data_IF_791710151535
#
_entry.id   IF_791710151535
#
_cell.length_a   1.000
_cell.length_b   1.000
_cell.length_c   1.000
_cell.angle_alpha   90.00
_cell.angle_beta   90.00
_cell.angle_gamma   90.00
#
_symmetry.space_group_name_H-M   'P 1'
#
loop_
_entity.id
_entity.type
_entity.pdbx_description
1 polymer ?
#
# COMPACT_ATOMS: atom_id res chain seq x y z
N UNK A 1 -8.36 4.42 3.88
CA UNK A 1 -7.21 5.13 3.33
C UNK A 1 -6.48 6.59 3.54
N UNK A 2 -7.52 7.43 2.73
CA UNK A 2 -7.22 9.25 2.69
C UNK A 2 -7.04 9.05 4.69
N UNK A 3 -7.77 8.44 5.78
CA UNK A 3 -7.58 8.59 7.14
C UNK A 3 -5.84 8.98 7.27
N UNK A 4 -4.97 7.43 6.92
CA UNK A 4 -3.94 6.96 7.32
C UNK A 4 -3.21 8.06 6.42
N UNK A 5 -3.48 8.29 5.50
CA UNK A 5 -2.21 9.20 4.59
C UNK A 5 -2.10 10.86 5.01
N UNK A 6 -3.80 11.22 5.08
CA UNK A 6 -4.00 12.67 6.32
C UNK A 6 -2.62 12.59 7.76
N UNK A 7 -2.92 11.65 8.34
CA UNK A 7 -2.31 11.10 9.61
C UNK A 7 -0.98 11.10 9.44
N UNK A 8 -0.24 10.25 8.14
CA UNK A 8 1.00 10.45 8.29
C UNK A 8 1.55 11.43 7.45
N UNK A 9 0.83 12.36 6.95
CA UNK A 9 0.75 13.49 6.57
C UNK A 9 1.65 14.91 7.70
N UNK A 10 0.55 14.68 8.35
CA UNK A 10 0.65 15.13 9.57
C UNK A 10 1.51 15.14 10.36
N UNK A 11 1.70 13.66 10.60
CA UNK A 11 2.97 13.26 11.69
C UNK A 11 3.87 13.48 11.56
N UNK A 12 4.09 13.15 10.05
CA UNK A 12 5.56 14.03 8.62
C UNK A 12 5.57 16.01 8.87
N UNK A 13 4.71 16.33 9.71
CA UNK A 13 4.61 17.93 9.59
C UNK A 13 4.72 18.67 8.38
N UNK A 14 3.81 17.93 7.39
CA UNK A 14 2.75 18.65 6.26
C UNK A 14 3.58 18.97 4.88
N UNK A 15 5.04 18.79 5.09
CA UNK A 15 5.50 19.05 3.81
C UNK A 15 6.48 18.05 2.83
N UNK A 16 5.08 16.77 2.99
CA UNK A 16 5.37 15.58 2.48
C UNK A 16 6.27 14.70 3.25
N UNK A 17 7.38 15.50 4.18
CA UNK A 17 8.15 14.81 4.70
C UNK A 17 7.56 13.18 5.41
N UNK A 18 8.15 12.19 5.19
CA UNK A 18 7.29 10.51 5.60
C UNK A 18 7.76 10.58 7.12
N UNK A 19 7.17 10.43 7.97
CA UNK A 19 7.17 9.62 9.82
C UNK A 19 7.68 8.41 9.43
N UNK A 20 8.83 8.31 10.12
CA UNK A 20 9.42 7.09 10.48
C UNK A 20 9.79 7.04 11.66
N UNK A 21 10.69 5.58 11.90
CA UNK A 21 10.74 5.21 13.41
C UNK A 21 11.78 3.74 12.86
N UNK A 22 13.09 3.96 13.59
CA UNK A 22 13.80 2.90 13.55
C UNK A 22 13.27 1.32 13.98
N UNK A 23 13.48 0.62 13.22
CA UNK A 23 12.78 -0.79 13.71
C UNK A 23 12.96 -1.07 14.65
N UNK A 24 14.34 -1.23 15.65
CA UNK A 24 13.96 -1.40 16.71
C UNK A 24 13.54 -1.11 18.18
N UNK A 25 13.70 0.82 17.86
CA UNK A 25 12.55 1.70 18.35
C UNK A 25 10.95 1.31 18.03
N UNK A 26 10.90 1.05 17.54
CA UNK A 26 9.13 0.90 16.94
C UNK A 26 8.50 -0.55 17.36
N UNK A 27 9.64 -1.61 17.23
CA UNK A 27 8.95 -2.82 18.00
C UNK A 27 9.31 -2.96 20.00
N UNK A 28 10.32 -1.71 20.46
CA UNK A 28 10.28 -1.72 21.15
C UNK A 28 9.28 -0.94 22.04
N UNK A 29 8.53 -0.06 21.24
CA UNK A 29 7.65 1.07 21.38
C UNK A 29 8.30 2.41 22.01
N UNK A 30 9.47 2.88 21.45
CA UNK A 30 10.33 4.40 22.55
C UNK A 30 10.11 4.87 21.04
N UNK A 31 10.32 6.10 21.20
CA UNK A 31 10.61 7.32 19.92
C UNK A 31 11.96 7.64 19.95
N UNK A 32 12.70 7.02 17.87
CA UNK A 32 13.81 7.29 17.60
C UNK A 32 14.14 8.63 17.93
N UNK A 33 15.41 8.43 18.48
CA UNK A 33 16.31 10.02 18.73
C UNK A 33 16.79 10.53 17.59
N UNK A 34 16.98 9.71 16.46
CA UNK A 34 17.74 9.88 15.17
C UNK A 34 16.73 8.63 13.99
N UNK A 35 16.89 9.03 12.78
CA UNK A 35 16.27 8.26 11.73
C UNK A 35 17.24 8.02 11.06
N UNK A 36 17.60 6.66 10.41
CA UNK A 36 19.05 6.63 9.44
C UNK A 36 18.40 7.06 7.98
N UNK A 37 19.74 7.17 7.27
CA UNK A 37 18.96 7.99 5.93
C UNK A 37 18.08 7.32 4.65
N UNK A 38 16.93 7.60 4.07
CA UNK A 38 16.43 7.03 3.09
C UNK A 38 16.43 7.66 2.33
N UNK A 39 16.07 6.64 1.16
CA UNK A 39 16.44 7.22 -0.64
C UNK A 39 15.43 7.84 -0.60
N UNK A 40 13.97 8.19 0.16
CA UNK A 40 12.47 8.75 -0.02
C UNK A 40 13.04 10.81 -0.04
N UNK A 41 13.14 11.18 -1.43
CA UNK A 41 13.06 12.93 -1.76
C UNK A 41 12.88 13.50 -0.82
N UNK A 42 11.58 13.74 -0.33
CA UNK A 42 11.27 14.92 0.97
C UNK A 42 11.67 14.76 2.05
N UNK A 43 12.39 13.50 2.45
CA UNK A 43 12.75 13.64 3.36
C UNK A 43 11.87 12.86 4.38
N UNK A 44 12.75 12.36 5.79
CA UNK A 44 12.05 11.98 6.96
C UNK A 44 11.89 12.31 8.08
N UNK A 45 11.36 12.18 9.30
CA UNK A 45 11.03 12.49 10.58
C UNK A 45 10.55 11.49 11.52
N UNK A 46 11.21 11.76 12.68
CA UNK A 46 11.05 10.81 13.46
C UNK A 46 9.41 10.55 13.94
N UNK A 47 8.73 9.93 14.31
CA UNK A 47 7.65 10.25 14.57
C UNK A 47 7.14 8.55 15.29
N UNK A 48 6.07 8.44 16.31
CA UNK A 48 6.04 7.07 16.98
C UNK A 48 4.93 6.54 16.33
N UNK A 49 5.43 5.63 15.26
CA UNK A 49 4.58 5.05 14.25
C UNK A 49 4.04 3.70 15.32
N UNK A 50 4.62 3.00 16.07
CA UNK A 50 4.08 2.21 16.86
C UNK A 50 2.70 2.27 17.51
N UNK A 51 2.80 4.19 18.17
CA UNK A 51 1.48 4.55 18.32
C UNK A 51 0.44 5.42 17.57
N UNK A 52 0.89 5.74 16.55
CA UNK A 52 -0.02 6.35 15.50
C UNK A 52 -0.55 5.42 14.20
N UNK A 53 -0.24 4.38 13.77
CA UNK A 53 -0.66 3.52 13.10
C UNK A 53 -2.11 2.50 14.32
N UNK A 54 -2.53 1.72 13.51
CA UNK A 54 -3.60 1.16 14.20
C UNK A 54 -3.11 -0.03 14.71
N UNK A 55 -3.51 -0.28 15.99
CA UNK A 55 -2.96 -1.39 17.06
C UNK A 55 -2.85 -2.61 16.56
N UNK A 56 -3.58 -2.78 15.73
CA UNK A 56 -3.47 -4.71 15.23
C UNK A 56 -3.20 -4.03 14.22
N UNK A 57 -2.43 -3.37 13.70
CA UNK A 57 -1.08 -3.32 11.91
C UNK A 57 -0.47 -3.09 12.75
N UNK A 58 0.26 -2.32 13.78
CA UNK A 58 1.29 -1.79 14.88
C UNK A 58 1.93 -3.19 15.12
N UNK A 59 1.01 -3.72 16.15
CA UNK A 59 1.21 -5.30 17.18
C UNK A 59 1.84 -6.41 15.61
N UNK A 60 0.85 -6.24 14.66
CA UNK A 60 1.30 -7.36 13.52
C UNK A 60 2.62 -7.02 13.18
N UNK A 61 2.94 -6.08 12.90
CA UNK A 61 4.20 -5.62 12.46
C UNK A 61 5.39 -6.00 12.98
N UNK A 62 5.54 -5.08 14.19
CA UNK A 62 6.65 -5.00 15.43
C UNK A 62 6.69 -6.95 15.18
N UNK A 63 5.88 -8.03 15.30
CA UNK A 63 5.88 -9.70 15.75
C UNK A 63 6.61 -9.98 14.12
N UNK A 64 6.09 -9.60 13.20
CA UNK A 64 6.92 -9.64 11.92
C UNK A 64 8.38 -9.37 11.80
N UNK A 65 8.79 -8.28 12.12
CA UNK A 65 10.00 -8.15 12.08
C UNK A 65 10.90 -8.99 12.87
N UNK A 66 10.22 -9.22 13.95
CA UNK A 66 11.49 -10.11 15.16
C UNK A 66 11.48 -11.66 14.28
N UNK A 67 10.37 -11.97 13.39
CA UNK A 67 9.87 -13.53 12.91
C UNK A 67 11.15 -13.63 11.37
N UNK A 68 10.64 -12.21 10.98
CA UNK A 68 11.59 -12.06 9.90
C UNK A 68 13.20 -12.21 10.41
N UNK A 69 13.50 -11.59 10.96
CA UNK A 69 15.27 -11.74 11.81
C UNK A 69 15.41 -13.18 11.92
N UNK A 70 14.97 -14.24 12.43
CA UNK A 70 14.85 -15.22 12.79
C UNK A 70 14.98 -16.10 11.11
N UNK A 71 14.40 -15.62 10.18
CA UNK A 71 14.65 -16.25 8.44
C UNK A 71 15.93 -15.90 8.16
N UNK A 72 16.07 -14.21 8.16
CA UNK A 72 16.91 -13.15 7.28
C UNK A 72 17.35 -12.39 8.73
N UNK A 73 19.08 -12.84 8.87
CA UNK A 73 19.51 -12.27 9.84
C UNK A 73 19.83 -11.15 9.55
N UNK A 74 19.37 -9.47 10.66
CA UNK A 74 20.03 -8.77 9.93
C UNK A 74 18.45 -7.80 9.57
N UNK A 75 17.49 -8.18 9.83
CA UNK A 75 16.11 -7.55 9.30
C UNK A 75 15.71 -7.13 10.63
N UNK A 76 16.07 -7.12 11.91
CA UNK A 76 15.87 -6.25 13.42
C UNK A 76 17.38 -5.64 13.64
N UNK A 77 17.38 -4.42 13.25
CA UNK A 77 18.96 -3.63 13.11
C UNK A 77 18.85 -2.37 13.80
N UNK A 78 19.31 -1.15 14.56
CA UNK A 78 19.54 -0.29 14.34
C UNK A 78 19.39 1.18 13.31
N UNK A 79 20.41 0.04 12.29
CA UNK A 79 20.49 0.73 11.04
C UNK A 79 19.14 0.51 9.99
N UNK A 80 18.38 0.10 10.25
CA UNK A 80 17.08 0.06 9.50
C UNK A 80 15.64 0.92 10.07
N UNK A 81 14.51 1.14 9.46
CA UNK A 81 13.77 2.05 9.69
C UNK A 81 12.74 1.69 9.03
N UNK A 82 11.69 1.93 9.51
CA UNK A 82 9.81 1.83 9.30
C UNK A 82 9.82 2.93 8.48
N UNK A 83 9.27 3.15 7.53
CA UNK A 83 8.51 4.47 6.26
C UNK A 83 7.13 4.41 6.46
N UNK A 84 5.84 5.28 7.05
CA UNK A 84 4.70 5.31 6.98
C UNK A 84 3.91 6.41 5.68
N UNK A 85 2.85 6.18 4.92
CA UNK A 85 2.51 5.37 4.88
C UNK A 85 2.38 4.83 3.94
N UNK A 86 2.52 3.28 3.36
CA UNK A 86 2.28 2.54 2.37
C UNK A 86 0.84 2.22 2.39
N UNK A 87 -0.20 2.98 1.58
CA UNK A 87 -1.64 3.05 1.88
C UNK A 87 -2.43 2.43 0.40
N UNK A 88 -1.79 2.40 -0.75
CA UNK A 88 -2.21 1.83 -2.20
C UNK A 88 -1.76 0.74 -2.54
N UNK A 89 -1.85 -0.10 -1.71
CA UNK A 89 -1.00 -1.49 -2.78
C UNK A 89 -2.13 -2.35 -3.79
N UNK A 90 -3.19 -2.06 -3.32
CA UNK A 90 -3.91 -2.23 -4.33
C UNK A 90 -5.71 -1.68 -4.31
N UNK A 91 -6.67 -1.80 -5.30
CA UNK A 91 -7.79 -1.17 -5.13
C UNK A 91 -9.04 -1.45 -4.05
N UNK A 92 -9.36 -0.43 -3.22
CA UNK A 92 -9.83 -0.59 -1.70
C UNK A 92 -11.62 -1.16 -2.17
N UNK A 93 -12.19 -1.27 -3.77
CA UNK A 93 -12.89 -1.50 -3.97
C UNK A 93 -12.94 -2.66 -5.44
N UNK A 94 -13.98 -3.48 -5.59
CA UNK A 94 -14.09 -4.22 -6.82
C UNK A 94 -15.60 -3.95 -7.36
N UNK A 95 -15.52 -3.27 -8.49
CA UNK A 95 -16.31 -2.82 -9.41
C UNK A 95 -17.26 -4.28 -10.34
N UNK A 96 -18.41 -4.27 -9.68
CA UNK A 96 -18.72 -5.77 -10.56
C UNK A 96 -18.84 -6.10 -11.95
N UNK A 97 -18.58 -7.20 -12.47
CA UNK A 97 -18.73 -7.02 -13.69
C UNK A 97 -18.85 -8.44 -13.92
N UNK A 98 -19.97 -9.15 -14.85
CA UNK A 98 -19.82 -10.68 -15.69
C UNK A 98 -18.35 -11.30 -16.28
N UNK A 99 -18.71 -12.61 -15.54
CA UNK A 99 -17.34 -12.80 -15.49
C UNK A 99 -16.76 -13.60 -17.46
N UNK A 100 -17.89 -13.45 -18.31
CA UNK A 100 -17.61 -14.15 -19.44
C UNK A 100 -17.31 -12.62 -20.20
N UNK A 101 -18.63 -11.87 -20.34
CA UNK A 101 -18.97 -10.57 -21.15
C UNK A 101 -17.83 -9.43 -20.84
N UNK A 102 -17.11 -9.87 -19.38
CA UNK A 102 -16.76 -8.37 -18.43
C UNK A 102 -17.00 -7.10 -18.44
N UNK A 103 -18.59 -7.11 -19.00
CA UNK A 103 -19.25 -5.65 -18.54
C UNK A 103 -19.96 -5.61 -17.24
N UNK A 104 -20.34 -4.56 -16.85
CA UNK A 104 -20.26 -4.38 -16.21
C UNK A 104 -21.98 -4.97 -15.66
N UNK A 105 -22.11 -5.48 -14.40
CA UNK A 105 -23.63 -6.16 -14.37
C UNK A 105 -25.08 -5.19 -14.83
N UNK A 106 -24.78 -4.04 -14.70
CA UNK A 106 -26.16 -3.19 -14.36
C UNK A 106 -26.25 -2.33 -15.53
N UNK A 107 -24.99 -2.14 -16.13
CA UNK A 107 -24.78 -0.79 -17.09
C UNK A 107 -24.24 -0.93 -18.82
N UNK A 108 -24.57 -1.32 -19.44
CA UNK A 108 -24.08 -2.23 -20.79
C UNK A 108 -23.51 -0.84 -21.41
N UNK A 109 -22.42 -1.90 -22.40
CA UNK A 109 -21.21 -1.09 -22.65
C UNK A 109 -20.19 -0.27 -21.68
N UNK A 110 -20.45 -0.76 -20.64
CA UNK A 110 -19.29 -0.15 -19.19
C UNK A 110 -17.95 -1.88 -19.23
N UNK A 111 -17.04 -1.34 -19.14
CA UNK A 111 -16.03 -2.55 -19.06
C UNK A 111 -14.86 -2.44 -17.43
N UNK A 112 -15.60 -2.99 -16.80
CA UNK A 112 -14.63 -2.49 -15.55
C UNK A 112 -13.17 -3.26 -15.81
N UNK A 113 -12.11 -2.07 -15.95
CA UNK A 113 -10.97 -3.30 -16.13
C UNK A 113 -9.55 -2.77 -15.18
N UNK A 114 -8.63 -3.37 -15.20
CA UNK A 114 -7.66 -3.59 -14.31
C UNK A 114 -7.68 -3.24 -12.87
N UNK A 115 -6.22 -2.28 -12.32
CA UNK A 115 -6.22 -2.11 -10.76
C UNK A 115 -7.62 -1.63 -10.51
N UNK A 116 -7.59 -0.43 -10.54
CA UNK A 116 -8.44 0.70 -10.40
C UNK A 116 -9.98 -0.39 -10.47
N UNK A 117 -10.51 -1.10 -10.97
CA UNK A 117 -11.77 -1.83 -10.87
C UNK A 117 -11.57 -3.20 -9.95
N UNK A 118 -10.67 -3.81 -9.87
CA UNK A 118 -10.22 -4.92 -9.13
C UNK A 118 -10.06 -5.76 -9.21
N UNK A 119 -9.60 -6.30 -10.40
CA UNK A 119 -9.65 -6.90 -11.27
C UNK A 119 -7.64 -7.36 -11.43
N UNK A 120 -6.96 -6.82 -11.48
CA UNK A 120 -5.71 -6.71 -11.58
C UNK A 120 -4.97 -6.10 -10.23
N UNK A 121 -3.39 -6.57 -10.42
CA UNK A 121 -2.28 -5.83 -9.02
C UNK A 121 -1.09 -5.52 -9.36
N UNK A 122 -1.17 -5.11 -10.53
CA UNK A 122 0.25 -5.14 -11.12
C UNK A 122 0.04 -4.40 -13.11
N UNK A 123 1.60 -4.42 -13.46
CA UNK A 123 1.90 -4.11 -14.58
C UNK A 123 1.25 -4.98 -15.28
N UNK A 124 1.90 -6.22 -16.01
CA UNK A 124 1.54 -7.13 -16.53
C UNK A 124 -0.02 -7.88 -16.51
N UNK A 125 -0.78 -8.25 -15.28
CA UNK A 125 -1.99 -8.89 -14.79
C UNK A 125 -2.94 -7.24 -15.05
N UNK A 126 -2.72 -6.26 -15.40
CA UNK A 126 -3.44 -5.24 -15.59
C UNK A 126 -3.39 -4.86 -17.15
N UNK A 127 -2.38 -5.04 -17.66
CA UNK A 127 -1.61 -5.31 -19.51
C UNK A 127 -2.90 -6.28 -20.21
N UNK A 128 -2.94 -7.86 -19.01
CA UNK A 128 -3.68 -8.63 -19.45
C UNK A 128 -5.26 -8.91 -19.46
N UNK A 129 -5.87 -8.21 -18.68
CA UNK A 129 -7.10 -7.74 -18.18
C UNK A 129 -7.55 -6.59 -19.17
N UNK A 130 -6.69 -5.43 -19.47
CA UNK A 130 -7.41 -4.39 -20.07
C UNK A 130 -7.06 -5.27 -21.61
N UNK A 131 -6.15 -5.70 -22.44
CA UNK A 131 -6.50 -6.61 -23.74
C UNK A 131 -7.98 -7.15 -24.00
N UNK A 132 -8.11 -7.96 -22.48
CA UNK A 132 -9.46 -8.94 -22.85
C UNK A 132 -10.91 -7.71 -22.77
N UNK A 133 -10.83 -6.82 -21.69
CA UNK A 133 -12.00 -5.78 -21.96
C UNK A 133 -11.97 -5.28 -23.77
N UNK A 134 -10.84 -5.15 -23.73
CA UNK A 134 -11.04 -4.31 -25.37
C UNK A 134 -11.64 -5.22 -26.54
N UNK A 135 -11.11 -6.77 -26.17
CA UNK A 135 -11.76 -7.45 -27.34
C UNK A 135 -13.09 -7.72 -26.72
N UNK A 136 -13.73 -7.64 -25.77
CA UNK A 136 -15.04 -8.05 -25.33
C UNK A 136 -15.90 -6.47 -25.50
N UNK A 137 -15.33 -5.46 -25.56
CA UNK A 137 -16.22 -4.03 -26.25
C UNK A 137 -15.67 -4.02 -27.73
N UNK A 138 -14.90 -4.50 -28.41
CA UNK A 138 -15.16 -4.95 -30.13
C UNK A 138 -16.27 -5.53 -29.80
N UNK A 139 -15.91 -6.75 -29.41
CA UNK A 139 -17.07 -7.77 -29.64
C UNK A 139 -18.78 -7.18 -29.84
N UNK A 140 -18.40 -6.34 -28.48
CA UNK A 140 -20.01 -5.60 -28.20
C UNK A 140 -20.13 -4.77 -28.88
N UNK A 141 -19.38 -3.61 -29.95
CA UNK A 141 -19.52 -2.79 -30.80
C UNK A 141 -20.27 -3.19 -32.12
N UNK A 142 -19.57 -4.25 -32.72
CA UNK A 142 -19.82 -5.27 -34.21
C UNK A 142 -21.24 -6.10 -34.13
N UNK A 143 -21.43 -5.95 -33.01
CA UNK A 143 -22.76 -7.76 -33.08
C UNK A 143 -24.18 -6.21 -32.84
#
# INVERSE_FOLDING_TARGET
>A
QKEMESLAFNSGGGKQIAPAQRITDFVSQKISKNIPKSSYVPGTVSSPLHDILPKDISRRLRKSLIIFNQRMKGYYTEEAQILAVESRTSSPLRIPRDRETLMHIGVSGLFPSGEGAGYAGGIVSAAIDGERCAEQAFNFVIK
#
